data_IF_969994569122
#
_entry.id   IF_969994569122
#
_cell.length_a   1.000
_cell.length_b   1.000
_cell.length_c   1.000
_cell.angle_alpha   90.00
_cell.angle_beta   90.00
_cell.angle_gamma   90.00
#
_symmetry.space_group_name_H-M   'P 1'
#
loop_
_entity.id
_entity.type
_entity.pdbx_description
1 polymer ?
#
# COMPACT_ATOMS: atom_id res chain seq x y z
N UNK A 1 -56.92 -46.86 -0.52
CA UNK A 1 -58.17 -46.52 -1.66
C UNK A 1 -58.57 -45.74 -1.05
N UNK A 2 -58.83 -44.33 -1.51
CA UNK A 2 -59.00 -43.55 -2.33
C UNK A 2 -59.17 -42.14 -1.98
N UNK A 3 -58.81 -41.33 -2.62
CA UNK A 3 -59.01 -39.66 -2.84
C UNK A 3 -59.64 -38.67 -1.91
N UNK A 4 -58.49 -37.43 -1.41
CA UNK A 4 -58.65 -36.51 -2.54
C UNK A 4 -59.92 -35.90 -2.55
N UNK A 5 -60.35 -34.75 -2.36
CA UNK A 5 -60.07 -32.82 -2.55
C UNK A 5 -60.80 -31.99 -2.06
N UNK A 6 -60.50 -31.19 -1.20
CA UNK A 6 -61.20 -29.84 -1.04
C UNK A 6 -60.62 -28.60 -0.24
N UNK A 7 -59.70 -28.01 -0.64
CA UNK A 7 -59.54 -26.88 -0.05
C UNK A 7 -59.54 -25.25 -0.67
N UNK A 8 -60.30 -24.19 -0.13
CA UNK A 8 -60.87 -23.58 -0.95
C UNK A 8 -60.12 -22.02 -0.82
N UNK A 9 -59.96 -21.55 -1.65
CA UNK A 9 -59.11 -20.31 -1.93
C UNK A 9 -59.07 -19.33 -1.10
N UNK A 10 -57.59 -18.23 -0.31
CA UNK A 10 -58.38 -17.22 0.45
C UNK A 10 -57.17 -16.10 -1.00
N UNK A 11 -58.19 -14.93 -1.36
CA UNK A 11 -57.64 -14.13 -2.22
C UNK A 11 -56.33 -13.19 -1.50
N UNK A 12 -55.55 -12.85 -2.20
CA UNK A 12 -55.05 -11.19 -2.43
C UNK A 12 -54.78 -10.35 -3.70
N UNK A 13 -55.26 -9.56 -4.06
CA UNK A 13 -55.44 -9.02 -5.45
C UNK A 13 -53.87 -8.01 -5.65
N UNK A 14 -53.53 -7.90 -7.01
CA UNK A 14 -52.42 -7.83 -7.23
C UNK A 14 -52.59 -8.08 -9.04
N UNK A 15 -52.56 -7.02 -9.90
CA UNK A 15 -53.09 -7.16 -11.31
C UNK A 15 -52.21 -8.26 -11.79
N UNK A 16 -52.33 -9.43 -12.45
CA UNK A 16 -51.18 -10.23 -13.31
C UNK A 16 -51.40 -9.53 -14.60
N UNK A 17 -50.39 -8.96 -15.60
CA UNK A 17 -49.75 -9.04 -16.21
C UNK A 17 -48.15 -9.85 -16.49
N UNK A 18 -48.04 -10.60 -16.04
CA UNK A 18 -46.61 -11.46 -16.16
C UNK A 18 -46.73 -12.14 -17.58
N UNK A 19 -45.48 -11.57 -18.23
CA UNK A 19 -45.41 -12.02 -19.62
C UNK A 19 -44.70 -13.49 -18.77
N UNK A 20 -45.55 -14.29 -19.12
CA UNK A 20 -44.71 -15.54 -18.63
C UNK A 20 -43.54 -16.13 -19.86
N UNK A 21 -41.90 -16.31 -19.68
CA UNK A 21 -41.63 -17.07 -20.17
C UNK A 21 -42.06 -18.56 -19.48
N UNK A 22 -42.86 -19.45 -20.59
CA UNK A 22 -43.56 -20.56 -20.30
C UNK A 22 -41.88 -21.55 -19.96
N UNK A 23 -41.64 -21.96 -18.19
CA UNK A 23 -40.92 -22.39 -18.36
C UNK A 23 -40.98 -24.12 -18.67
N UNK A 24 -42.01 -24.30 -19.62
CA UNK A 24 -41.73 -25.55 -20.19
C UNK A 24 -40.96 -25.40 -21.80
N UNK A 25 -41.11 -24.45 -22.31
CA UNK A 25 -40.07 -24.16 -23.46
C UNK A 25 -38.81 -25.00 -23.50
N UNK A 26 -37.70 -24.27 -22.06
CA UNK A 26 -36.69 -24.58 -21.87
C UNK A 26 -36.01 -25.91 -21.55
N UNK A 27 -37.18 -26.82 -20.98
CA UNK A 27 -36.86 -28.18 -20.78
C UNK A 27 -36.73 -28.88 -22.20
N UNK A 28 -37.08 -28.31 -23.19
CA UNK A 28 -37.02 -29.30 -24.12
C UNK A 28 -36.00 -28.59 -25.49
N UNK A 29 -35.35 -27.99 -24.90
CA UNK A 29 -33.68 -27.29 -25.89
C UNK A 29 -32.64 -28.00 -25.71
N UNK A 30 -32.08 -29.38 -26.98
CA UNK A 30 -31.10 -29.97 -26.82
C UNK A 30 -29.52 -29.32 -26.98
N UNK A 31 -29.58 -27.88 -26.86
CA UNK A 31 -28.14 -27.48 -27.23
C UNK A 31 -28.50 -26.06 -26.64
N UNK A 32 -27.10 -25.30 -26.15
CA UNK A 32 -26.77 -24.01 -25.62
C UNK A 32 -27.09 -22.95 -26.60
N UNK A 33 -26.71 -23.27 -27.94
CA UNK A 33 -27.07 -22.12 -29.21
C UNK A 33 -28.24 -22.13 -29.46
N UNK A 34 -29.00 -22.73 -29.25
CA UNK A 34 -30.61 -22.40 -29.33
C UNK A 34 -31.29 -21.96 -28.00
N UNK A 35 -30.83 -22.33 -27.12
CA UNK A 35 -31.37 -21.66 -25.87
C UNK A 35 -30.18 -20.08 -25.84
N UNK A 36 -29.44 -19.48 -26.32
CA UNK A 36 -28.75 -18.56 -26.23
C UNK A 36 -29.96 -17.41 -27.12
N UNK A 37 -30.10 -18.42 -28.85
CA UNK A 37 -31.48 -17.98 -29.37
C UNK A 37 -32.58 -17.27 -28.91
N UNK A 38 -33.13 -18.23 -27.90
CA UNK A 38 -34.60 -18.02 -27.63
C UNK A 38 -34.47 -17.33 -26.20
N UNK A 39 -33.45 -16.87 -25.53
CA UNK A 39 -33.57 -15.94 -24.73
C UNK A 39 -32.70 -14.63 -25.25
N UNK A 40 -32.43 -14.24 -26.59
CA UNK A 40 -32.53 -13.01 -27.19
C UNK A 40 -33.49 -13.04 -27.81
N UNK A 41 -34.29 -13.99 -28.29
CA UNK A 41 -35.21 -13.38 -28.70
C UNK A 41 -36.73 -13.18 -27.93
N UNK A 42 -36.62 -13.48 -26.61
CA UNK A 42 -37.29 -13.34 -25.18
C UNK A 42 -36.96 -11.94 -25.02
N UNK A 43 -35.89 -11.25 -24.80
CA UNK A 43 -35.50 -9.99 -24.69
C UNK A 43 -35.52 -9.13 -25.83
N UNK A 44 -35.09 -9.60 -27.01
CA UNK A 44 -35.64 -8.60 -27.79
C UNK A 44 -37.23 -8.19 -28.21
N UNK A 45 -38.26 -9.37 -27.64
CA UNK A 45 -39.63 -9.15 -27.34
C UNK A 45 -39.93 -8.71 -26.31
N UNK A 46 -39.38 -8.56 -25.20
CA UNK A 46 -39.24 -7.52 -23.84
C UNK A 46 -39.46 -6.40 -24.28
N UNK A 47 -38.22 -5.53 -24.79
CA UNK A 47 -37.73 -4.59 -25.37
C UNK A 47 -38.71 -4.09 -26.24
N UNK A 48 -39.27 -4.70 -26.77
CA UNK A 48 -40.14 -4.11 -28.02
C UNK A 48 -41.32 -3.60 -27.70
N UNK A 49 -42.34 -4.89 -26.59
CA UNK A 49 -43.19 -4.60 -25.63
C UNK A 49 -43.34 -3.22 -24.85
N UNK A 50 -42.13 -3.43 -23.99
CA UNK A 50 -41.90 -2.21 -22.93
C UNK A 50 -41.78 -0.92 -23.64
N UNK A 51 -41.30 -0.86 -25.06
CA UNK A 51 -41.01 0.36 -25.31
C UNK A 51 -39.54 0.50 -24.71
N UNK A 52 -38.39 1.52 -25.55
CA UNK A 52 -37.74 2.07 -24.62
C UNK A 52 -38.05 2.37 -22.76
N UNK A 53 -37.92 1.71 -22.06
CA UNK A 53 -38.26 1.92 -20.80
C UNK A 53 -38.15 3.36 -20.12
N UNK A 54 -39.30 4.22 -19.89
CA UNK A 54 -39.11 5.25 -19.16
C UNK A 54 -38.40 5.25 -17.63
N UNK A 55 -37.78 4.15 -17.63
CA UNK A 55 -36.56 3.89 -16.45
C UNK A 55 -35.22 4.18 -17.01
N UNK A 56 -35.25 4.80 -18.10
CA UNK A 56 -33.67 5.37 -18.56
C UNK A 56 -34.09 6.84 -18.16
N UNK A 57 -34.54 7.37 -17.25
CA UNK A 57 -34.54 8.46 -16.91
C UNK A 57 -32.97 8.76 -16.52
N UNK A 58 -31.85 9.67 -17.94
CA UNK A 58 -30.78 9.62 -18.10
C UNK A 58 -29.97 10.16 -16.59
N UNK A 59 -29.82 9.83 -16.41
CA UNK A 59 -28.63 9.42 -15.18
C UNK A 59 -27.34 10.26 -15.55
N UNK A 60 -27.67 11.53 -16.43
CA UNK A 60 -26.66 12.72 -17.22
C UNK A 60 -24.99 12.22 -16.23
N UNK A 61 -25.18 12.27 -14.83
CA UNK A 61 -24.25 11.92 -14.34
C UNK A 61 -23.23 10.62 -14.46
N UNK A 62 -23.69 9.63 -15.08
CA UNK A 62 -22.83 8.45 -15.34
C UNK A 62 -22.70 8.75 -16.96
N UNK A 63 -23.67 9.12 -17.28
CA UNK A 63 -22.65 9.37 -18.93
C UNK A 63 -22.08 10.28 -19.61
N UNK A 64 -21.61 11.45 -18.13
CA UNK A 64 -20.73 12.29 -18.11
C UNK A 64 -19.40 11.24 -17.84
N UNK A 65 -19.38 10.43 -16.63
CA UNK A 65 -18.56 9.57 -15.95
C UNK A 65 -17.67 8.69 -17.70
N UNK A 66 -18.65 8.25 -18.34
CA UNK A 66 -18.39 6.84 -19.44
C UNK A 66 -17.78 8.18 -20.43
N UNK A 67 -18.29 9.15 -20.79
CA UNK A 67 -17.68 10.00 -21.76
C UNK A 67 -16.67 10.82 -21.15
N UNK A 68 -16.05 10.93 -19.66
CA UNK A 68 -14.41 10.90 -19.20
C UNK A 68 -13.64 9.72 -19.03
N UNK A 69 -14.19 8.75 -19.25
CA UNK A 69 -13.15 7.19 -19.17
C UNK A 69 -13.19 7.20 -20.52
N UNK A 70 -14.06 7.24 -21.82
CA UNK A 70 -13.88 6.88 -23.24
C UNK A 70 -12.59 7.51 -23.41
N UNK A 71 -12.45 9.06 -23.05
CA UNK A 71 -11.74 10.54 -23.70
C UNK A 71 -10.37 10.24 -22.83
N UNK A 72 -10.23 9.10 -21.25
CA UNK A 72 -9.40 8.61 -20.75
C UNK A 72 -8.58 7.87 -21.53
N UNK A 73 -9.29 6.80 -21.99
CA UNK A 73 -9.01 5.64 -22.30
C UNK A 73 -9.02 4.38 -21.63
N UNK A 74 -9.88 3.23 -21.70
CA UNK A 74 -9.94 1.93 -21.24
C UNK A 74 -8.81 1.71 -20.65
N UNK A 75 -8.00 1.39 -21.36
CA UNK A 75 -7.11 0.69 -21.73
C UNK A 75 -6.21 1.08 -20.01
N UNK A 76 -6.29 2.23 -19.66
CA UNK A 76 -5.93 2.95 -18.52
C UNK A 76 -6.97 2.60 -17.19
N UNK A 77 -7.95 1.71 -17.09
CA UNK A 77 -8.63 1.39 -16.33
C UNK A 77 -8.00 0.03 -15.84
N UNK A 78 -8.05 0.24 -14.63
CA UNK A 78 -7.19 -1.06 -13.49
C UNK A 78 -8.82 -1.86 -12.81
N UNK A 79 -9.38 -1.27 -12.37
CA UNK A 79 -10.67 -1.14 -11.82
C UNK A 79 -11.80 -0.25 -11.78
N UNK A 80 -12.82 -0.55 -11.52
CA UNK A 80 -14.15 0.34 -11.37
C UNK A 80 -15.19 -0.53 -10.53
N UNK A 81 -15.81 -0.22 -9.48
CA UNK A 81 -16.64 -0.57 -8.57
C UNK A 81 -18.13 -0.54 -9.48
N UNK A 82 -18.81 -1.69 -8.52
CA UNK A 82 -19.89 -2.08 -9.62
C UNK A 82 -21.01 -1.24 -9.01
N UNK A 83 -21.06 0.13 -8.32
CA UNK A 83 -21.83 0.94 -7.94
C UNK A 83 -21.39 2.25 -8.76
N UNK A 84 -19.99 2.37 -9.31
CA UNK A 84 -19.49 3.41 -10.44
C UNK A 84 -18.71 4.52 -9.15
N UNK A 85 -18.93 4.41 -8.30
CA UNK A 85 -18.83 5.28 -7.36
C UNK A 85 -16.88 5.51 -6.80
N UNK A 86 -16.26 4.75 -7.51
CA UNK A 86 -14.72 4.31 -7.15
C UNK A 86 -14.45 3.38 -8.62
N UNK A 87 -13.04 4.23 -9.07
CA UNK A 87 -12.39 3.91 -10.35
C UNK A 87 -10.94 4.29 -10.09
N UNK A 88 -9.94 3.03 -10.51
CA UNK A 88 -8.78 3.17 -10.47
C UNK A 88 -8.31 3.24 -11.67
N UNK A 89 -7.13 3.95 -11.82
CA UNK A 89 -6.31 4.20 -13.12
C UNK A 89 -5.54 3.91 -13.18
N UNK A 90 -4.52 3.18 -13.96
CA UNK A 90 -3.28 2.62 -13.68
C UNK A 90 -2.12 3.29 -14.97
N UNK A 91 -1.37 3.75 -14.33
CA UNK A 91 -0.03 4.52 -15.06
C UNK A 91 0.91 3.11 -15.48
N UNK A 92 1.53 3.09 -16.38
CA UNK A 92 2.95 2.32 -16.34
C UNK A 92 4.13 3.58 -16.83
N UNK A 93 4.95 3.71 -15.95
CA UNK A 93 6.43 4.24 -15.90
C UNK A 93 7.52 3.85 -16.66
N UNK A 94 8.38 4.27 -17.42
CA UNK A 94 9.25 3.97 -18.17
C UNK A 94 10.54 2.99 -17.70
N UNK A 95 10.21 2.15 -16.26
CA UNK A 95 10.96 1.52 -16.10
C UNK A 95 10.18 -0.01 -15.75
N UNK A 96 9.34 0.26 -16.60
CA UNK A 96 7.86 -0.31 -16.21
C UNK A 96 7.24 -0.86 -15.38
N UNK A 97 7.08 -0.12 -14.19
CA UNK A 97 6.49 -0.06 -13.03
C UNK A 97 4.83 0.66 -13.01
N UNK A 98 3.81 -0.03 -12.43
CA UNK A 98 2.73 -0.12 -12.28
C UNK A 98 2.66 1.63 -11.27
N UNK A 99 1.66 2.38 -11.84
CA UNK A 99 1.49 3.21 -10.54
C UNK A 99 -0.03 3.22 -10.91
N UNK A 100 -1.16 3.38 -9.38
CA UNK A 100 -2.25 3.29 -9.56
C UNK A 100 -2.56 4.73 -8.55
N UNK A 101 -4.03 5.28 -9.59
CA UNK A 101 -4.73 6.01 -9.02
C UNK A 101 -5.92 5.65 -8.86
N UNK A 102 -6.42 6.09 -7.09
CA UNK A 102 -7.56 5.54 -6.69
C UNK A 102 -8.53 6.68 -7.12
N UNK A 103 -9.47 7.23 -7.34
CA UNK A 103 -10.58 7.72 -7.54
C UNK A 103 -11.84 7.49 -7.08
N UNK A 104 -12.66 8.08 -6.09
CA UNK A 104 -13.83 8.21 -5.95
C UNK A 104 -14.89 9.40 -6.15
N UNK A 105 -15.68 8.79 -6.74
CA UNK A 105 -16.63 9.60 -8.09
C UNK A 105 -18.17 9.86 -6.72
N UNK A 106 -18.05 11.88 -6.63
CA UNK A 106 -18.93 11.95 -5.68
C UNK A 106 -20.56 12.14 -6.50
N UNK A 107 -21.50 11.86 -5.76
CA UNK A 107 -22.82 11.85 -6.50
C UNK A 107 -23.25 13.48 -7.18
N UNK A 108 -22.33 14.35 -6.78
CA UNK A 108 -22.29 15.50 -8.15
C UNK A 108 -21.48 15.65 -8.62
N UNK A 109 -20.84 14.81 -9.50
CA UNK A 109 -19.77 15.23 -10.12
C UNK A 109 -20.41 14.85 -11.81
N UNK A 110 -19.71 16.15 -12.38
CA UNK A 110 -18.56 16.58 -12.25
C UNK A 110 -18.02 18.01 -11.74
N UNK A 111 -19.31 18.31 -10.54
CA UNK A 111 -19.73 19.53 -10.48
C UNK A 111 -18.83 19.44 -8.71
N UNK A 112 -19.14 18.65 -7.90
CA UNK A 112 -18.20 18.24 -7.50
C UNK A 112 -17.07 17.31 -7.49
N UNK A 113 -15.51 17.62 -7.17
CA UNK A 113 -14.30 17.00 -7.81
C UNK A 113 -14.52 15.74 -6.62
N UNK A 114 -13.96 14.69 -7.72
CA UNK A 114 -13.74 13.41 -6.83
C UNK A 114 -12.35 13.47 -5.68
N UNK A 115 -12.75 12.81 -4.78
CA UNK A 115 -11.47 12.68 -3.97
C UNK A 115 -10.73 11.04 -4.77
N UNK A 116 -8.93 11.51 -4.52
CA UNK A 116 -8.60 10.59 -4.60
C UNK A 116 -6.80 9.99 -4.14
N UNK A 117 -6.33 8.95 -4.29
CA UNK A 117 -5.61 8.27 -3.53
C UNK A 117 -4.46 7.78 -4.23
N UNK A 118 -3.16 8.01 -3.82
CA UNK A 118 -1.80 7.58 -4.93
C UNK A 118 -0.81 7.19 -3.42
N UNK A 119 0.07 6.35 -3.84
CA UNK A 119 1.09 5.96 -3.46
C UNK A 119 2.60 6.88 -3.90
N UNK A 120 2.62 8.29 -3.44
CA UNK A 120 3.29 9.13 -3.90
C UNK A 120 4.23 9.46 -3.33
N UNK A 121 5.76 9.52 -2.87
CA UNK A 121 6.98 9.78 -1.86
C UNK A 121 6.18 11.17 -1.31
N UNK A 122 5.60 12.11 -2.08
CA UNK A 122 5.07 12.99 -1.66
C UNK A 122 3.44 13.56 -1.72
N UNK A 123 2.84 14.40 -1.07
CA UNK A 123 1.10 14.10 -0.99
C UNK A 123 1.08 14.79 -2.64
N UNK A 124 -0.08 13.88 -3.52
CA UNK A 124 -0.23 14.20 -4.42
C UNK A 124 -1.74 15.51 -4.42
N UNK A 125 -1.29 16.42 -5.28
CA UNK A 125 -2.23 17.48 -4.31
C UNK A 125 -2.65 18.02 -5.98
N UNK A 126 -4.13 17.78 -6.36
CA UNK A 126 -5.02 17.97 -7.48
C UNK A 126 -6.11 18.74 -7.31
N UNK A 127 -6.34 20.36 -7.63
CA UNK A 127 -7.25 20.65 -7.42
C UNK A 127 -8.24 20.98 -8.66
N UNK A 128 -9.26 20.59 -7.92
CA UNK A 128 -10.20 20.33 -8.98
C UNK A 128 -11.04 21.49 -9.42
N UNK A 129 -11.20 21.87 -10.63
CA UNK A 129 -11.93 22.93 -11.41
C UNK A 129 -13.04 22.80 -11.82
N UNK A 130 -14.30 23.89 -12.27
CA UNK A 130 -15.02 23.80 -13.49
C UNK A 130 -14.55 23.12 -14.56
N UNK A 131 -14.56 22.13 -15.42
CA UNK A 131 -14.23 21.95 -16.57
C UNK A 131 -12.94 20.96 -16.35
N UNK A 132 -12.45 20.35 -15.31
CA UNK A 132 -11.72 19.62 -15.33
C UNK A 132 -12.24 18.17 -15.70
N UNK A 133 -11.53 17.28 -15.91
CA UNK A 133 -11.80 16.20 -16.37
C UNK A 133 -10.73 14.89 -15.88
N UNK A 134 -11.01 13.78 -15.76
CA UNK A 134 -10.32 12.97 -15.39
C UNK A 134 -9.36 12.43 -16.19
N UNK A 135 -9.36 12.33 -17.39
CA UNK A 135 -8.07 12.37 -18.25
C UNK A 135 -6.86 13.88 -17.82
N UNK A 136 -7.60 15.17 -17.42
CA UNK A 136 -6.73 16.18 -16.79
C UNK A 136 -5.76 15.90 -15.67
N UNK A 137 -7.07 15.02 -14.72
CA UNK A 137 -6.33 14.52 -13.22
C UNK A 137 -5.24 13.41 -13.49
N UNK A 138 -5.44 12.80 -14.52
CA UNK A 138 -4.23 11.77 -15.22
C UNK A 138 -3.55 12.16 -15.69
N UNK A 139 -3.51 13.15 -16.37
CA UNK A 139 -1.99 13.76 -17.25
C UNK A 139 -1.29 14.26 -16.28
N UNK A 140 -1.80 15.23 -15.71
CA UNK A 140 -1.07 15.55 -14.23
C UNK A 140 -0.16 14.73 -13.13
N UNK A 141 -1.44 13.64 -12.95
CA UNK A 141 -0.59 12.66 -12.46
C UNK A 141 0.66 12.08 -13.14
N UNK A 142 0.53 11.31 -14.21
CA UNK A 142 1.37 10.88 -15.16
C UNK A 142 2.67 12.15 -15.38
N UNK A 143 2.48 13.22 -15.13
CA UNK A 143 3.81 14.19 -15.03
C UNK A 143 4.25 13.86 -13.98
N UNK A 144 3.32 14.29 -12.95
CA UNK A 144 4.10 13.82 -10.84
C UNK A 144 4.88 12.29 -11.27
N UNK A 145 4.36 11.08 -11.74
CA UNK A 145 4.99 10.40 -11.46
C UNK A 145 6.39 10.27 -12.50
N UNK A 146 6.62 11.06 -13.74
CA UNK A 146 8.42 11.22 -13.97
C UNK A 146 9.08 11.96 -13.24
N UNK A 147 8.79 12.71 -12.17
CA UNK A 147 9.32 13.67 -11.37
C UNK A 147 10.20 12.37 -10.03
N UNK A 148 9.67 11.55 -10.19
CA UNK A 148 9.97 10.36 -9.65
C UNK A 148 10.50 9.72 -9.46
N UNK A 149 11.03 9.53 -10.94
CA UNK A 149 11.63 8.24 -11.55
C UNK A 149 13.03 7.61 -10.91
N UNK A 150 13.54 8.99 -11.16
CA UNK A 150 15.29 8.27 -10.23
C UNK A 150 14.94 7.98 -8.94
N UNK A 151 14.02 8.90 -8.15
CA UNK A 151 13.88 8.33 -6.87
C UNK A 151 13.38 6.30 -6.40
N UNK A 152 12.62 6.46 -7.37
CA UNK A 152 11.95 4.79 -7.70
C UNK A 152 12.89 3.89 -8.24
N UNK A 153 14.02 3.90 -9.15
CA UNK A 153 15.48 3.59 -9.13
C UNK A 153 16.20 3.30 -8.22
N UNK A 154 16.16 4.02 -7.30
CA UNK A 154 17.76 4.01 -6.66
C UNK A 154 16.75 3.29 -5.41
N UNK A 155 15.20 3.42 -4.71
CA UNK A 155 14.74 2.67 -4.14
C UNK A 155 14.76 1.13 -4.53
N UNK A 156 14.58 0.91 -5.85
CA UNK A 156 14.66 -0.75 -6.15
C UNK A 156 15.88 -1.20 -6.36
N UNK A 157 16.72 -0.10 -6.47
CA UNK A 157 18.75 -0.71 -6.20
C UNK A 157 18.52 -1.54 -4.71
N UNK A 158 18.48 -0.68 -4.09
CA UNK A 158 18.17 -0.96 -2.90
C UNK A 158 17.28 -2.32 -2.27
N UNK A 159 16.24 -1.86 -2.63
CA UNK A 159 15.06 -3.26 -2.17
C UNK A 159 15.83 -4.43 -2.86
N UNK A 160 16.48 -4.53 -4.31
CA UNK A 160 16.96 -5.69 -4.75
C UNK A 160 18.26 -6.40 -4.35
N UNK A 161 19.04 -5.38 -3.83
CA UNK A 161 20.40 -5.53 -3.86
C UNK A 161 20.78 -5.74 -2.02
N UNK A 162 20.05 -5.93 -1.07
CA UNK A 162 20.21 -5.53 0.26
C UNK A 162 19.26 -6.10 0.86
N UNK A 163 19.11 -6.42 2.34
CA UNK A 163 18.27 -6.67 3.33
C UNK A 163 17.18 -5.42 3.70
N UNK A 164 16.39 -5.15 3.13
CA UNK A 164 15.45 -4.20 3.88
C UNK A 164 15.01 -5.09 4.97
N UNK A 165 14.95 -4.17 6.26
CA UNK A 165 14.38 -4.97 7.84
C UNK A 165 13.10 -4.35 7.65
N UNK A 166 12.91 -2.54 7.17
CA UNK A 166 11.24 -1.97 7.43
C UNK A 166 11.60 -0.77 6.00
N UNK A 167 10.29 -0.41 5.69
CA UNK A 167 8.95 -1.45 6.13
C UNK A 167 9.46 -2.73 4.84
N UNK A 168 8.78 -4.26 5.83
CA UNK A 168 8.62 -5.31 4.85
C UNK A 168 8.58 -5.23 3.97
N UNK A 169 7.16 -4.64 3.60
CA UNK A 169 6.90 -4.84 2.33
C UNK A 169 6.69 -2.87 1.66
N UNK A 170 7.45 -2.59 0.96
CA UNK A 170 7.57 -1.25 0.65
C UNK A 170 6.51 -0.78 -0.04
N UNK A 171 6.05 0.40 -0.03
CA UNK A 171 5.48 0.91 -1.06
C UNK A 171 6.38 2.35 -1.91
N UNK A 172 5.58 2.42 -2.92
CA UNK A 172 5.75 3.73 -4.11
C UNK A 172 6.04 5.03 -3.29
N UNK A 173 5.37 5.14 -1.95
CA UNK A 173 5.07 6.59 -0.72
C UNK A 173 6.58 6.62 -0.04
N UNK A 174 7.29 4.87 0.23
CA UNK A 174 7.86 4.62 1.27
C UNK A 174 9.40 5.60 1.14
N UNK A 175 9.70 6.67 1.60
CA UNK A 175 11.57 7.56 1.44
C UNK A 175 12.32 6.80 2.14
N UNK A 176 11.91 5.83 2.81
CA UNK A 176 12.69 5.00 4.08
C UNK A 176 12.98 4.04 4.03
N UNK A 177 14.35 3.78 4.47
CA UNK A 177 14.77 2.52 3.94
C UNK A 177 15.20 1.85 5.45
N UNK A 178 14.98 0.94 6.34
CA UNK A 178 16.40 0.33 7.11
C UNK A 178 16.73 -1.04 7.33
N UNK A 179 18.42 -0.67 6.77
CA UNK A 179 18.75 -1.82 5.71
C UNK A 179 19.77 -2.63 6.42
N UNK A 180 19.75 -4.07 6.62
CA UNK A 180 20.66 -4.86 7.71
C UNK A 180 22.42 -4.52 7.36
N UNK A 181 22.87 -4.02 8.14
CA UNK A 181 24.60 -3.75 7.94
C UNK A 181 25.23 -5.57 8.50
N UNK A 182 25.04 -5.92 9.30
CA UNK A 182 25.15 -6.70 10.14
C UNK A 182 24.45 -7.34 11.42
N UNK A 183 24.65 -8.23 12.19
CA UNK A 183 23.34 -9.25 12.83
C UNK A 183 23.80 -7.74 14.24
N UNK A 184 22.89 -7.67 14.80
CA UNK A 184 22.51 -6.42 15.51
C UNK A 184 22.60 -4.95 15.18
N UNK A 185 23.09 -4.38 13.85
CA UNK A 185 23.26 -3.34 13.47
C UNK A 185 22.86 -3.33 12.17
N UNK A 186 21.67 -2.06 12.01
CA UNK A 186 21.23 -1.48 10.93
C UNK A 186 21.00 -0.17 10.39
N UNK A 187 21.35 0.26 8.95
CA UNK A 187 21.31 1.75 8.91
C UNK A 187 19.79 1.97 8.20
N UNK A 188 18.70 2.77 8.99
CA UNK A 188 17.66 3.76 8.65
C UNK A 188 18.13 5.05 7.55
N UNK A 189 18.00 5.17 6.58
CA UNK A 189 18.13 6.10 5.69
C UNK A 189 16.68 7.08 5.45
N UNK A 190 16.58 7.68 5.09
CA UNK A 190 15.58 8.75 4.21
C UNK A 190 16.08 9.65 3.32
N UNK A 191 15.52 9.17 2.19
CA UNK A 191 16.10 9.49 0.73
C UNK A 191 14.68 11.02 0.45
N UNK A 192 15.63 11.69 -0.06
CA UNK A 192 14.75 12.89 -0.71
C UNK A 192 14.31 12.47 -1.92
N UNK A 193 13.23 12.21 -2.08
CA UNK A 193 12.59 12.48 -3.27
C UNK A 193 12.48 13.01 -4.80
N UNK A 194 12.91 13.90 -4.08
CA UNK A 194 13.17 15.31 -5.20
C UNK A 194 14.86 15.47 -5.63
N UNK A 195 15.23 15.37 -4.56
CA UNK A 195 16.95 15.10 -5.41
C UNK A 195 17.21 13.79 -4.31
N UNK A 196 17.04 12.69 -5.18
CA UNK A 196 17.57 10.93 -4.71
C UNK A 196 18.45 11.03 -4.68
N UNK A 197 19.61 11.22 -5.53
CA UNK A 197 21.16 11.18 -5.31
C UNK A 197 22.10 12.21 -4.41
N UNK A 198 21.54 12.80 -3.85
CA UNK A 198 21.95 13.56 -2.06
C UNK A 198 22.09 12.60 -1.17
N UNK A 199 22.98 13.17 -0.18
CA UNK A 199 23.35 12.41 0.80
C UNK A 199 22.04 11.64 1.66
N UNK A 200 21.50 11.07 2.05
CA UNK A 200 20.54 10.51 2.57
C UNK A 200 20.54 10.75 4.35
N UNK A 201 19.63 10.89 5.00
CA UNK A 201 19.52 11.11 6.34
C UNK A 201 19.39 10.00 6.80
N UNK A 202 20.68 9.54 7.72
CA UNK A 202 21.17 8.53 8.29
C UNK A 202 20.98 8.39 9.90
N UNK A 203 20.07 6.93 10.17
CA UNK A 203 20.10 6.70 11.68
C UNK A 203 20.83 5.35 11.60
N UNK A 204 21.75 5.38 12.57
CA UNK A 204 22.31 3.52 12.87
C UNK A 204 21.67 3.64 14.02
N UNK A 205 21.69 2.09 13.80
CA UNK A 205 20.75 1.66 14.94
C UNK A 205 21.10 0.54 15.12
N UNK A 206 21.44 0.19 16.54
CA UNK A 206 22.38 -1.38 17.41
C UNK A 206 23.26 -0.40 18.43
N UNK A 207 24.00 -1.57 19.28
CA UNK A 207 24.64 -0.93 20.14
C UNK A 207 26.13 -0.44 19.80
N UNK A 208 26.05 0.86 20.70
CA UNK A 208 26.93 2.20 20.24
C UNK A 208 28.29 1.65 20.16
N UNK A 209 29.17 1.07 20.76
CA UNK A 209 29.79 0.74 20.19
C UNK A 209 30.49 -0.22 19.28
N UNK A 210 29.42 -1.24 18.73
CA UNK A 210 29.34 -1.29 17.14
C UNK A 210 29.12 -0.44 16.27
N UNK A 211 28.39 0.66 16.72
CA UNK A 211 27.35 1.24 15.53
C UNK A 211 28.77 2.83 15.07
N UNK A 212 29.45 3.20 16.60
CA UNK A 212 30.41 4.27 16.52
C UNK A 212 31.72 4.44 15.02
N UNK A 213 32.14 3.03 14.82
CA UNK A 213 32.94 2.75 14.42
C UNK A 213 32.17 3.17 12.89
N UNK A 214 31.27 2.81 12.01
CA UNK A 214 30.47 2.77 11.46
C UNK A 214 30.34 4.46 10.67
N UNK A 215 29.71 5.13 11.88
CA UNK A 215 29.92 6.20 11.84
C UNK A 215 30.58 7.55 11.29
N UNK A 216 31.79 7.13 12.32
CA UNK A 216 33.00 7.68 12.15
C UNK A 216 33.51 7.07 10.68
N UNK A 217 33.56 6.15 10.24
CA UNK A 217 34.12 6.29 8.68
C UNK A 217 32.89 6.36 8.08
N UNK A 218 32.00 6.71 8.27
CA UNK A 218 30.79 7.69 7.30
C UNK A 218 31.54 8.97 7.21
N UNK A 219 31.64 9.77 8.46
CA UNK A 219 31.63 11.27 8.11
C UNK A 219 33.33 11.71 7.59
N UNK A 220 34.18 10.61 8.22
CA UNK A 220 35.34 10.84 7.19
C UNK A 220 35.37 10.96 6.26
N UNK A 221 34.25 9.68 5.30
CA UNK A 221 34.57 9.23 3.88
C UNK A 221 33.51 10.59 2.99
N UNK A 222 32.64 11.28 3.98
CA UNK A 222 31.30 11.43 3.34
C UNK A 222 32.10 12.63 1.69
N UNK A 223 32.80 13.36 2.19
CA UNK A 223 33.65 13.62 0.79
C UNK A 223 33.47 13.34 -0.01
N UNK A 224 33.45 11.53 -0.46
CA UNK A 224 33.92 11.00 -1.07
C UNK A 224 32.14 11.02 -1.54
N UNK A 225 30.96 11.41 -1.67
CA UNK A 225 30.41 11.08 -1.94
C UNK A 225 29.70 12.15 -3.63
N UNK A 226 29.07 11.09 -4.39
CA UNK A 226 28.82 11.73 -5.82
C UNK A 226 27.76 11.23 -6.25
N UNK A 227 26.73 12.22 -6.67
CA UNK A 227 25.92 12.62 -7.36
C UNK A 227 25.52 11.53 -8.28
N UNK A 228 26.41 11.37 -9.33
CA UNK A 228 26.57 11.02 -10.06
C UNK A 228 26.56 8.96 -10.10
N UNK A 229 26.69 8.64 -8.99
CA UNK A 229 27.18 7.52 -7.98
C UNK A 229 25.16 6.69 -7.92
N UNK A 230 25.42 5.46 -7.57
CA UNK A 230 24.08 5.35 -6.97
C UNK A 230 24.20 5.56 -5.46
N UNK A 231 22.79 5.80 -5.18
CA UNK A 231 23.10 5.45 -3.23
C UNK A 231 23.45 4.17 -2.76
N UNK A 232 22.96 3.49 -3.11
CA UNK A 232 23.76 2.05 -2.86
C UNK A 232 25.40 2.21 -2.78
N UNK A 233 25.55 2.64 -4.13
CA UNK A 233 27.44 2.21 -4.35
C UNK A 233 28.17 3.44 -3.43
N UNK A 234 27.79 4.64 -3.66
CA UNK A 234 28.29 5.48 -2.44
C UNK A 234 28.05 5.04 -0.60
N UNK A 235 26.88 4.60 -0.87
CA UNK A 235 27.21 4.17 0.72
C UNK A 235 27.82 2.87 1.27
N UNK A 236 28.21 1.85 -0.17
CA UNK A 236 29.40 0.95 0.04
C UNK A 236 30.78 1.39 0.36
N UNK A 237 30.84 2.54 -0.67
CA UNK A 237 32.22 3.45 -0.75
C UNK A 237 32.50 4.11 0.67
N UNK A 238 31.55 4.90 1.13
CA UNK A 238 31.48 6.00 2.15
C UNK A 238 31.71 4.90 3.60
N UNK A 239 30.99 4.30 3.52
CA UNK A 239 31.30 2.97 4.75
C UNK A 239 32.46 2.35 4.99
N UNK A 240 32.87 1.93 3.99
CA UNK A 240 33.71 0.99 3.15
C UNK A 240 33.33 -0.57 3.73
N UNK A 241 31.92 -0.53 3.88
CA UNK A 241 31.61 -2.20 3.88
C UNK A 241 30.72 -2.33 2.37
N UNK A 242 30.32 -4.23 2.46
CA UNK A 242 29.69 -4.45 1.78
C UNK A 242 28.79 -5.01 2.79
N UNK A 243 27.18 -4.73 1.70
CA UNK A 243 26.00 -4.62 2.77
C UNK A 243 25.80 -6.30 2.18
N UNK A 244 25.47 -6.89 3.19
CA UNK A 244 24.79 -8.27 3.10
C UNK A 244 22.85 -8.42 1.98
N UNK A 245 23.43 -9.19 1.51
CA UNK A 245 22.12 -9.50 0.25
C UNK A 245 21.33 -10.63 0.02
N UNK A 246 19.97 -10.83 -0.43
CA UNK A 246 19.41 -11.85 -0.66
C UNK A 246 20.62 -12.85 -1.33
N UNK A 247 21.79 -12.70 -1.93
CA UNK A 247 22.21 -13.39 -2.57
C UNK A 247 23.40 -13.80 -2.34
N UNK A 248 24.03 -13.62 -0.80
CA UNK A 248 25.11 -13.12 0.09
C UNK A 248 24.74 -14.25 1.63
N UNK A 249 23.31 -13.95 2.49
CA UNK A 249 22.99 -14.11 2.99
C UNK A 249 21.91 -14.20 3.62
N UNK A 250 21.22 -14.87 4.81
CA UNK A 250 19.85 -15.06 4.75
C UNK A 250 18.95 -14.19 5.58
N UNK A 251 17.65 -13.58 5.39
CA UNK A 251 17.05 -12.59 6.18
C UNK A 251 17.42 -12.56 7.66
N UNK A 252 16.93 -14.03 8.45
CA UNK A 252 16.86 -14.50 9.71
C UNK A 252 17.69 -14.08 10.31
N UNK A 253 18.89 -13.74 9.93
CA UNK A 253 20.17 -13.88 10.81
C UNK A 253 20.47 -11.96 11.08
N UNK A 254 19.47 -11.27 10.70
CA UNK A 254 19.26 -10.12 10.95
C UNK A 254 18.10 -9.73 11.09
N UNK A 255 17.12 -10.72 11.84
CA UNK A 255 16.02 -10.36 12.21
C UNK A 255 15.79 -10.83 13.92
N UNK A 256 16.46 -9.99 14.53
CA UNK A 256 16.70 -10.59 15.80
C UNK A 256 15.21 -10.05 16.81
N UNK A 257 15.02 -11.26 17.55
CA UNK A 257 14.11 -10.94 18.21
C UNK A 257 13.86 -10.17 19.30
N UNK A 258 12.60 -9.77 20.02
CA UNK A 258 12.70 -8.91 21.21
C UNK A 258 13.09 -10.00 22.54
N UNK A 259 13.87 -9.43 23.45
CA UNK A 259 14.06 -10.43 24.64
C UNK A 259 13.13 -10.37 25.55
N UNK A 260 11.42 -9.72 25.46
CA UNK A 260 10.25 -9.74 26.17
C UNK A 260 9.27 -10.05 25.93
N UNK A 261 9.21 -10.23 24.60
CA UNK A 261 7.78 -10.72 23.70
C UNK A 261 8.49 -12.30 22.83
N UNK A 262 9.20 -12.19 23.07
CA UNK A 262 10.45 -13.39 22.15
C UNK A 262 9.62 -13.09 20.70
N UNK A 263 9.31 -12.25 20.12
CA UNK A 263 8.80 -12.13 18.52
C UNK A 263 9.84 -10.83 18.03
N UNK A 264 10.32 -11.31 17.05
CA UNK A 264 10.76 -10.25 15.78
C UNK A 264 9.45 -9.11 15.78
N UNK A 265 8.36 -9.53 15.23
CA UNK A 265 7.65 -8.26 14.87
C UNK A 265 6.61 -7.97 15.81
N UNK A 266 6.27 -7.12 16.40
CA UNK A 266 5.18 -6.64 17.42
C UNK A 266 4.50 -5.74 16.38
N UNK A 267 3.28 -6.30 15.92
CA UNK A 267 2.34 -5.39 14.91
C UNK A 267 3.62 -5.20 13.81
N UNK A 268 3.81 -3.67 13.47
CA UNK A 268 4.77 -3.40 12.51
C UNK A 268 6.05 -2.65 12.88
N UNK A 269 6.42 -3.33 14.61
CA UNK A 269 7.12 -2.56 15.08
C UNK A 269 8.46 -3.97 14.70
N UNK A 270 9.92 -3.88 14.71
CA UNK A 270 11.01 -4.69 15.35
C UNK A 270 11.64 -4.22 16.26
N UNK A 271 12.47 -4.76 16.97
CA UNK A 271 13.03 -4.32 18.44
C UNK A 271 14.68 -3.82 17.81
N UNK A 272 14.12 -2.22 17.99
CA UNK A 272 15.18 -1.57 17.64
C UNK A 272 15.94 -0.81 18.91
N UNK A 273 15.48 -0.85 20.07
CA UNK A 273 16.42 -1.15 21.68
C UNK A 273 17.33 -2.08 21.94
N UNK A 274 18.58 -1.76 22.10
CA UNK A 274 19.66 -3.02 22.42
C UNK A 274 19.71 -2.47 23.82
N UNK A 275 20.35 -3.41 24.52
CA UNK A 275 21.24 -3.33 25.66
C UNK A 275 22.73 -2.89 25.66
N UNK A 276 23.18 -2.03 26.04
CA UNK A 276 24.86 -1.38 25.69
C UNK A 276 25.65 -2.42 26.49
N UNK A 277 25.04 -3.31 27.45
CA UNK A 277 26.27 -4.07 28.08
C UNK A 277 26.84 -5.16 26.85
N UNK A 278 28.38 -5.03 26.73
CA UNK A 278 28.64 -5.84 25.82
C UNK A 278 28.35 -7.16 25.67
N UNK A 279 28.30 -8.17 27.16
CA UNK A 279 27.97 -9.30 27.00
C UNK A 279 26.36 -10.19 27.43
N UNK A 280 25.39 -8.97 26.99
CA UNK A 280 24.04 -8.95 27.05
C UNK A 280 23.75 -8.49 25.64
N UNK A 281 23.61 -7.74 25.36
CA UNK A 281 23.27 -7.51 23.53
C UNK A 281 22.36 -7.74 23.37
N UNK A 282 20.76 -7.77 24.74
CA UNK A 282 19.73 -8.35 24.33
C UNK A 282 19.09 -6.84 22.95
N UNK A 283 18.00 -7.45 22.07
CA UNK A 283 17.55 -6.50 21.54
C UNK A 283 15.90 -6.29 22.41
N UNK A 284 15.10 -5.11 22.29
CA UNK A 284 13.72 -5.09 22.33
C UNK A 284 12.66 -4.18 21.83
N UNK A 285 11.96 -4.55 21.45
CA UNK A 285 10.65 -3.32 20.86
C UNK A 285 10.33 -2.03 21.62
N UNK A 286 10.29 -1.34 21.46
CA UNK A 286 10.32 0.08 22.31
C UNK A 286 9.34 -0.09 23.23
N UNK A 287 8.00 -0.78 22.46
CA UNK A 287 6.90 -0.89 23.83
C UNK A 287 7.24 -1.72 24.66
N UNK A 288 7.47 -2.97 23.84
CA UNK A 288 7.65 -4.22 25.07
C UNK A 288 8.90 -3.41 26.17
N UNK A 289 9.91 -2.62 25.95
CA UNK A 289 10.83 -2.21 26.86
C UNK A 289 10.36 -0.60 27.67
N UNK A 290 9.53 -0.36 26.91
CA UNK A 290 8.68 0.65 27.96
C UNK A 290 7.61 0.51 28.77
N UNK A 291 6.79 -0.62 28.31
CA UNK A 291 6.06 -1.01 29.67
C UNK A 291 6.50 -1.98 30.38
N UNK A 292 7.99 -2.80 30.37
CA UNK A 292 8.86 -3.34 30.81
C UNK A 292 9.16 -2.38 32.26
N UNK A 293 10.02 -1.10 32.14
CA UNK A 293 11.07 -0.25 32.62
C UNK A 293 9.86 0.56 33.57
N UNK A 294 8.28 0.97 33.38
CA UNK A 294 7.31 1.60 34.06
C UNK A 294 6.91 0.51 34.93
N UNK A 295 6.90 -0.64 34.72
CA UNK A 295 7.07 -1.59 36.08
C UNK A 295 7.84 -1.79 37.28
N UNK A 296 9.18 -1.33 36.70
CA UNK A 296 10.16 -1.72 37.98
C UNK A 296 10.04 -0.23 39.16
N UNK A 297 10.48 -0.78 39.83
CA UNK A 297 9.64 -0.27 41.51
C UNK A 297 11.02 1.15 41.81
N UNK A 298 12.01 1.13 40.90
CA UNK A 298 12.92 2.02 41.24
C UNK A 298 13.10 2.91 40.07
N UNK A 299 11.72 2.90 39.03
CA UNK A 299 11.96 3.66 38.04
C UNK A 299 11.89 5.23 37.62
N UNK A 300 13.04 6.04 37.44
CA UNK A 300 13.05 7.39 37.07
C UNK A 300 12.48 7.51 35.57
N UNK A 301 12.15 8.43 35.90
CA UNK A 301 11.99 9.34 34.90
C UNK A 301 12.43 10.64 34.49
N UNK A 302 12.96 11.16 33.10
CA UNK A 302 13.87 12.83 32.81
C UNK A 302 14.22 13.10 31.72
N UNK A 303 13.35 14.25 31.34
CA UNK A 303 13.31 14.75 29.50
C UNK A 303 12.88 14.06 28.73
N UNK A 304 11.58 13.29 28.99
CA UNK A 304 11.18 12.19 28.17
C UNK A 304 11.80 10.97 28.04
N UNK A 305 12.57 10.91 29.12
CA UNK A 305 13.25 9.63 29.40
C UNK A 305 13.08 8.66 30.28
N UNK A 306 12.52 7.51 29.90
CA UNK A 306 12.48 6.11 31.34
C UNK A 306 14.07 5.55 31.40
N UNK A 307 14.00 5.90 32.69
CA UNK A 307 15.23 5.26 33.21
C UNK A 307 14.98 3.83 34.18
N UNK A 308 15.57 2.63 33.83
CA UNK A 308 15.93 1.57 34.38
C UNK A 308 16.88 0.65 34.12
N UNK A 309 16.79 -0.82 34.44
CA UNK A 309 17.34 -1.68 34.68
C UNK A 309 17.48 -3.07 33.35
N UNK A 310 18.08 -3.26 32.75
CA UNK A 310 18.36 -4.79 31.86
C UNK A 310 17.72 -5.57 32.54
N UNK A 311 16.50 -6.08 31.59
CA UNK A 311 16.02 -7.68 32.17
C UNK A 311 16.83 -9.01 32.15
N UNK A 312 17.91 -9.02 31.40
CA UNK A 312 18.77 -10.14 31.51
C UNK A 312 19.92 -9.64 32.31
N UNK A 313 20.85 -8.84 32.52
CA UNK A 313 21.98 -8.45 32.98
C UNK A 313 22.27 -7.13 34.22
N UNK A 314 20.96 -6.41 34.77
CA UNK A 314 20.38 -5.36 35.59
C UNK A 314 21.36 -4.08 35.13
N UNK A 315 22.09 -4.05 33.91
CA UNK A 315 22.67 -2.85 33.59
C UNK A 315 21.67 -1.76 33.08
N UNK A 316 22.01 -0.50 33.46
CA UNK A 316 21.26 1.03 32.80
C UNK A 316 20.76 0.51 31.83
N UNK A 317 19.70 0.52 31.83
CA UNK A 317 18.72 1.65 30.31
C UNK A 317 17.68 1.64 30.52
N UNK A 318 17.60 2.49 28.93
CA UNK A 318 16.39 3.58 29.03
C UNK A 318 15.54 3.69 27.61
N UNK A 319 14.55 4.06 27.72
CA UNK A 319 13.50 4.13 26.63
C UNK A 319 12.90 5.84 26.52
N UNK A 320 12.80 6.06 25.43
CA UNK A 320 12.03 7.45 24.95
C UNK A 320 10.70 7.19 25.54
N UNK A 321 9.85 8.25 26.15
CA UNK A 321 7.92 8.26 26.29
C UNK A 321 7.58 8.93 25.22
N UNK A 322 7.46 8.35 24.23
CA UNK A 322 6.12 8.57 23.43
C UNK A 322 5.31 9.50 23.33
#
# INVERSE_FOLDING_TARGET
>A
MENFDQIMPLNYSGSEVGGYLNAMHLNQIDTIKDMLYEIQNALEQQIRLSGPSKFIDQHTEYNILFEQLQNCGWDKVNFISPDFHELHLKAIDESEREHILKIWIPDKFPNEGPKYDCDLPQEFQYRWLPDDTLLMMFTVFQETLAMYSQFWDIMDELDKNTWILEPEIPSRKDCRRQIALASGISLLIVVNPLIPTSVPVCHYLGPERVVEPVRAKFNKNIHLWSEFDSVLTNLKQVLELEFPSPSTSKKEEFCIECGICYSYLLGEAIPEMTCDNPKCNQSFHHACLYEYIRMLPDVRSSFNKLFGECPYCCKPLWCTVL
#
